data_IF_546458294093
#
_entry.id   IF_546458294093
#
_cell.length_a   1.000
_cell.length_b   1.000
_cell.length_c   1.000
_cell.angle_alpha   90.00
_cell.angle_beta   90.00
_cell.angle_gamma   90.00
#
_symmetry.space_group_name_H-M   'P 1'
#
loop_
_entity.id
_entity.type
_entity.pdbx_description
1 polymer ?
#
# COMPACT_ATOMS: atom_id res chain seq x y z
N UNK A 1 7.21 13.39 9.89
CA UNK A 1 6.59 12.18 11.02
C UNK A 1 5.94 11.67 10.37
N UNK A 2 5.93 10.34 10.77
CA UNK A 2 5.16 9.25 10.06
C UNK A 2 4.66 8.15 10.99
N UNK A 3 3.34 7.75 10.29
CA UNK A 3 2.68 6.62 11.56
C UNK A 3 2.69 5.25 10.80
N UNK A 4 2.27 4.13 11.77
CA UNK A 4 2.43 3.01 11.48
C UNK A 4 2.32 2.24 12.72
N UNK A 5 0.87 1.30 12.77
CA UNK A 5 0.08 0.83 13.84
C UNK A 5 0.09 -0.88 13.17
N UNK A 6 -0.40 -1.97 14.46
CA UNK A 6 -0.12 -2.90 13.87
C UNK A 6 -1.57 -3.50 15.12
N UNK A 7 -2.60 -3.22 14.12
CA UNK A 7 -4.16 -3.55 15.00
C UNK A 7 -4.06 -5.37 14.93
N UNK A 8 -4.39 -6.43 16.27
CA UNK A 8 -3.88 -7.71 16.93
C UNK A 8 -5.10 -7.82 17.48
N UNK A 9 -6.02 -8.79 16.71
CA UNK A 9 -7.02 -9.70 17.69
C UNK A 9 -6.34 -11.54 17.45
N UNK A 10 -6.88 -12.33 18.73
CA UNK A 10 -6.44 -13.74 18.28
C UNK A 10 -6.75 -14.05 16.93
N UNK A 11 -5.49 -14.24 15.98
CA UNK A 11 -5.45 -15.14 14.77
C UNK A 11 -5.73 -13.89 13.35
N UNK A 12 -5.87 -12.52 13.92
CA UNK A 12 -5.60 -11.91 12.49
C UNK A 12 -4.44 -10.38 13.11
N UNK A 13 -4.21 -10.13 12.27
CA UNK A 13 -3.07 -9.36 12.51
C UNK A 13 -3.21 -7.98 11.03
N UNK A 14 -3.53 -6.58 11.45
CA UNK A 14 -3.90 -5.58 10.86
C UNK A 14 -2.31 -4.47 10.86
N UNK A 15 -1.77 -4.63 9.25
CA UNK A 15 -0.82 -3.77 9.28
C UNK A 15 -1.35 -2.29 8.39
N UNK A 16 -1.53 -1.13 9.36
CA UNK A 16 -1.81 0.21 8.87
C UNK A 16 -0.79 1.48 8.80
N UNK A 17 -0.38 1.58 7.60
CA UNK A 17 0.79 2.55 7.22
C UNK A 17 2.25 1.37 7.07
N UNK A 18 3.52 2.04 6.66
CA UNK A 18 4.35 1.76 6.47
C UNK A 18 5.42 3.32 7.21
N UNK A 19 4.73 4.21 7.77
CA UNK A 19 5.64 5.06 8.33
C UNK A 19 7.00 6.24 7.49
N UNK A 20 7.28 7.14 8.22
CA UNK A 20 8.22 7.61 7.44
C UNK A 20 9.44 7.27 7.04
N UNK A 21 10.35 6.22 7.86
CA UNK A 21 11.34 5.95 7.75
C UNK A 21 11.80 4.87 6.97
N UNK A 22 12.72 4.85 5.90
CA UNK A 22 13.36 3.58 5.51
C UNK A 22 13.35 2.64 5.92
N UNK A 23 13.99 2.71 7.27
CA UNK A 23 14.13 1.61 7.85
C UNK A 23 12.76 1.29 8.66
N UNK A 24 11.52 0.36 8.26
CA UNK A 24 10.46 0.27 8.31
C UNK A 24 10.72 0.35 9.78
N UNK A 25 9.70 1.22 10.83
CA UNK A 25 9.58 1.20 12.51
C UNK A 25 8.98 -0.04 12.62
N UNK A 26 8.20 -0.57 12.22
CA UNK A 26 7.20 -1.99 12.55
C UNK A 26 8.20 -3.13 12.11
N UNK A 27 9.26 -3.27 11.54
CA UNK A 27 10.11 -4.10 11.44
C UNK A 27 10.42 -5.42 12.33
N UNK A 28 11.12 -4.48 13.26
CA UNK A 28 11.43 -5.28 14.50
C UNK A 28 10.75 -6.16 15.28
N UNK A 29 9.05 -5.78 14.99
CA UNK A 29 8.22 -6.65 15.80
C UNK A 29 7.82 -7.78 14.84
N UNK A 30 6.93 -7.20 13.82
CA UNK A 30 6.36 -7.61 12.80
C UNK A 30 6.85 -9.03 12.14
N UNK A 31 8.41 -8.95 12.11
CA UNK A 31 9.28 -10.20 11.48
C UNK A 31 9.22 -11.71 12.92
N UNK A 32 8.74 -10.98 13.24
CA UNK A 32 8.23 -11.98 14.45
C UNK A 32 6.93 -12.46 14.90
N UNK A 33 6.48 -12.51 13.74
CA UNK A 33 4.97 -12.98 13.66
C UNK A 33 4.84 -14.10 12.29
N UNK A 34 4.42 -15.12 12.58
CA UNK A 34 4.06 -15.99 11.48
C UNK A 34 3.59 -15.37 10.39
N UNK A 35 2.22 -14.34 10.63
CA UNK A 35 1.71 -13.64 9.32
C UNK A 35 1.21 -12.41 9.60
N UNK A 36 0.86 -11.49 8.38
CA UNK A 36 0.50 -10.14 8.70
C UNK A 36 -0.91 -10.20 7.64
N UNK A 37 -2.32 -10.67 8.63
CA UNK A 37 -3.27 -10.82 7.49
C UNK A 37 -3.84 -9.83 6.55
N UNK A 38 -3.41 -8.71 7.07
CA UNK A 38 -4.08 -7.71 6.40
C UNK A 38 -3.18 -6.47 6.23
N UNK A 39 -2.81 -5.81 5.34
CA UNK A 39 -1.66 -4.30 5.27
C UNK A 39 -2.80 -3.67 4.64
N UNK A 40 -2.89 -2.11 5.11
CA UNK A 40 -3.80 -1.29 4.76
C UNK A 40 -2.85 0.11 4.71
N UNK A 41 -2.59 0.65 3.16
CA UNK A 41 -1.77 1.94 3.27
C UNK A 41 -3.51 2.73 2.83
N UNK A 42 -3.12 3.77 3.82
CA UNK A 42 -4.52 4.89 3.89
C UNK A 42 -4.87 5.62 2.87
N UNK A 43 -3.36 6.41 2.85
CA UNK A 43 -3.27 6.98 1.70
C UNK A 43 -1.56 7.20 1.05
N UNK A 44 -1.17 8.04 -0.19
CA UNK A 44 -0.03 8.51 -0.52
C UNK A 44 0.79 9.47 -0.17
N UNK A 45 1.36 9.46 0.99
CA UNK A 45 2.27 10.02 0.90
C UNK A 45 4.03 9.24 1.67
N UNK A 46 4.87 10.78 1.79
CA UNK A 46 5.89 10.24 2.20
C UNK A 46 6.05 10.00 4.05
N UNK A 47 5.30 10.42 4.22
CA UNK A 47 4.55 9.80 6.09
C UNK A 47 4.61 8.19 5.97
N UNK A 48 3.82 7.34 4.84
CA UNK A 48 3.49 5.97 5.14
C UNK A 48 4.31 4.99 4.07
N UNK A 49 4.91 5.67 3.03
CA UNK A 49 5.35 4.96 1.68
C UNK A 49 6.76 3.80 2.31
N UNK A 50 7.47 4.60 2.49
CA UNK A 50 8.41 4.19 2.70
C UNK A 50 8.79 2.79 3.61
N UNK A 51 8.42 2.55 4.71
CA UNK A 51 8.49 1.17 5.38
C UNK A 51 8.21 0.13 4.67
N UNK A 52 6.77 0.36 4.30
CA UNK A 52 5.92 -0.78 3.19
C UNK A 52 7.21 -0.94 2.53
N UNK A 53 7.43 0.11 1.81
CA UNK A 53 8.20 -0.06 0.41
C UNK A 53 9.44 -0.89 1.02
N UNK A 54 10.17 -0.91 1.79
CA UNK A 54 11.42 -1.55 2.33
C UNK A 54 11.14 -2.92 2.48
N UNK A 55 10.09 -3.28 3.10
CA UNK A 55 9.52 -4.79 3.28
C UNK A 55 8.71 -5.52 2.56
N UNK A 56 8.50 -5.04 1.22
CA UNK A 56 7.32 -5.44 0.01
C UNK A 56 9.35 -6.11 -0.68
N UNK A 57 10.11 -4.85 -0.70
CA UNK A 57 11.00 -5.21 -1.54
C UNK A 57 12.19 -6.44 -0.91
N UNK A 58 12.31 -6.02 0.41
CA UNK A 58 12.65 -7.20 1.06
C UNK A 58 12.33 -8.73 1.26
N UNK A 59 11.06 -8.88 0.96
CA UNK A 59 10.15 -9.72 0.71
C UNK A 59 10.37 -10.95 -0.78
N UNK A 60 10.65 -9.60 -1.74
CA UNK A 60 10.64 -9.92 -3.42
C UNK A 60 12.25 -10.72 -3.17
N UNK A 61 13.21 -10.29 -2.49
CA UNK A 61 14.52 -10.57 -2.56
C UNK A 61 15.01 -12.07 -0.95
N UNK A 62 14.41 -11.97 -0.51
CA UNK A 62 14.47 -13.29 0.82
C UNK A 62 12.73 -13.82 0.95
N UNK A 63 12.77 -14.77 0.80
CA UNK A 63 11.98 -15.56 1.57
C UNK A 63 11.53 -15.22 2.96
N UNK A 64 11.05 -14.59 3.67
CA UNK A 64 11.05 -14.21 5.06
C UNK A 64 9.58 -13.86 5.35
N UNK A 65 9.62 -14.39 6.96
CA UNK A 65 8.20 -14.01 7.65
C UNK A 65 8.34 -12.45 7.52
N UNK A 66 6.93 -12.17 8.25
CA UNK A 66 5.94 -12.54 7.99
C UNK A 66 4.89 -12.96 6.59
N UNK A 67 4.16 -13.47 6.63
CA UNK A 67 3.50 -13.78 5.38
C UNK A 67 2.29 -12.57 5.23
N UNK A 68 1.94 -11.97 4.04
CA UNK A 68 0.97 -11.21 3.46
C UNK A 68 0.07 -11.61 3.07
N UNK A 69 -1.07 -11.83 3.61
CA UNK A 69 -2.67 -12.07 2.98
C UNK A 69 -3.03 -11.14 1.80
N UNK A 70 -3.59 -10.34 2.34
CA UNK A 70 -3.89 -9.00 1.66
C UNK A 70 -3.57 -7.34 1.22
N UNK A 71 -3.54 -6.67 0.89
CA UNK A 71 -2.92 -5.54 0.87
C UNK A 71 -4.58 -4.87 0.35
N UNK A 72 -4.84 -3.57 0.92
CA UNK A 72 -5.78 -2.84 1.02
C UNK A 72 -5.34 -1.66 0.43
N UNK A 73 -5.40 -1.42 -0.93
CA UNK A 73 -5.11 0.04 -1.12
C UNK A 73 -5.73 0.66 -2.76
N UNK A 74 -6.35 2.20 -2.39
CA UNK A 74 -6.55 2.57 -3.96
C UNK A 74 -5.18 2.55 -4.74
N UNK A 75 -4.72 1.45 -5.76
CA UNK A 75 -3.60 1.79 -6.31
C UNK A 75 -4.54 1.57 -8.04
N UNK A 76 -3.70 2.28 -9.10
CA UNK A 76 -3.76 2.61 -10.43
C UNK A 76 -3.93 1.25 -10.76
N UNK A 77 -5.18 0.52 -11.33
CA UNK A 77 -5.05 -0.45 -11.50
C UNK A 77 -4.48 -0.99 -13.40
N UNK A 78 -4.41 0.28 -14.08
CA UNK A 78 -3.75 0.62 -15.49
C UNK A 78 -2.49 0.97 -15.49
N UNK A 79 -1.70 0.03 -14.69
CA UNK A 79 -0.37 0.14 -15.05
C UNK A 79 -0.05 -1.22 -15.49
N UNK A 80 -0.77 -0.83 -17.00
CA UNK A 80 0.08 -1.52 -17.98
C UNK A 80 1.62 -1.32 -18.75
N UNK A 81 2.23 -1.58 -17.91
CA UNK A 81 3.65 -2.54 -18.33
C UNK A 81 4.24 -1.09 -19.50
N UNK A 82 4.63 -0.06 -19.07
CA UNK A 82 6.07 0.14 -19.19
C UNK A 82 6.83 -0.56 -18.76
N UNK A 83 7.77 -1.46 -19.82
CA UNK A 83 8.80 -1.97 -19.19
C UNK A 83 9.82 -1.55 -18.09
N UNK A 84 10.27 -2.28 -17.21
CA UNK A 84 11.20 -1.87 -16.30
C UNK A 84 12.53 -1.38 -17.56
N UNK A 85 12.68 0.17 -17.85
CA UNK A 85 14.04 0.74 -18.14
C UNK A 85 15.09 -0.27 -17.74
N UNK A 86 16.03 -1.07 -18.95
CA UNK A 86 16.74 -2.05 -18.63
C UNK A 86 17.80 -0.55 -17.91
N UNK A 87 17.85 -0.30 -16.91
CA UNK A 87 19.15 0.62 -16.15
C UNK A 87 20.33 0.14 -17.28
N UNK A 88 20.59 0.54 -18.26
CA UNK A 88 21.50 1.11 -18.99
C UNK A 88 22.41 1.61 -18.27
N UNK A 89 23.59 1.41 -18.50
CA UNK A 89 24.73 2.28 -18.36
C UNK A 89 24.87 3.36 -18.92
N UNK A 90 23.77 4.04 -18.64
CA UNK A 90 24.36 5.45 -19.97
C UNK A 90 23.99 6.92 -19.25
N UNK A 91 25.57 7.07 -18.76
CA UNK A 91 25.64 8.47 -18.49
C UNK A 91 25.23 9.46 -19.11
N UNK A 92 23.76 9.87 -18.41
CA UNK A 92 22.97 10.95 -19.06
C UNK A 92 22.63 11.38 -17.80
N UNK A 93 23.25 12.30 -17.05
CA UNK A 93 22.59 13.43 -16.20
C UNK A 93 21.33 13.26 -15.62
N UNK A 94 21.61 12.52 -14.92
CA UNK A 94 20.31 11.93 -13.06
C UNK A 94 21.05 13.63 -12.54
N UNK A 95 20.84 14.57 -12.84
CA UNK A 95 20.49 15.76 -11.87
C UNK A 95 19.79 14.89 -10.64
N UNK A 96 20.28 14.24 -9.58
CA UNK A 96 19.72 14.18 -8.38
C UNK A 96 18.72 14.71 -8.07
N UNK A 97 17.55 14.92 -8.32
CA UNK A 97 16.21 15.73 -7.88
C UNK A 97 16.47 14.90 -6.12
N UNK A 98 16.43 15.74 -5.13
CA UNK A 98 16.43 15.45 -4.02
C UNK A 98 14.64 15.14 -3.90
N UNK A 99 14.27 15.35 -4.93
CA UNK A 99 12.61 15.26 -4.59
C UNK A 99 11.97 14.09 -4.57
N UNK A 100 11.34 13.35 -3.68
CA UNK A 100 11.12 11.92 -3.88
C UNK A 100 10.00 12.14 -4.56
N UNK A 101 9.89 11.32 -6.06
CA UNK A 101 8.45 11.23 -6.85
C UNK A 101 7.55 9.92 -5.99
N UNK A 102 6.31 10.25 -5.24
CA UNK A 102 5.52 9.30 -4.92
C UNK A 102 4.55 8.49 -5.93
N UNK A 103 4.52 9.36 -6.72
CA UNK A 103 3.82 8.06 -8.15
C UNK A 103 4.97 6.84 -8.60
N UNK A 104 6.45 6.97 -8.67
CA UNK A 104 7.03 6.10 -9.18
C UNK A 104 7.28 4.87 -7.46
N UNK A 105 7.62 5.82 -5.95
CA UNK A 105 7.74 4.63 -5.27
C UNK A 105 6.29 4.26 -4.99
N UNK A 106 4.93 4.53 -5.71
CA UNK A 106 3.82 3.95 -5.35
C UNK A 106 3.23 2.50 -6.54
N UNK A 107 4.42 2.89 -7.69
CA UNK A 107 4.58 2.00 -8.69
C UNK A 107 4.96 0.53 -7.96
N UNK A 108 6.37 0.84 -7.82
CA UNK A 108 7.32 -0.04 -7.05
C UNK A 108 6.66 -0.63 -6.02
N UNK A 109 5.60 -0.19 -5.56
CA UNK A 109 5.03 -0.99 -4.32
C UNK A 109 4.05 -1.85 -5.03
N UNK A 110 2.98 -1.71 -5.84
CA UNK A 110 2.23 -2.44 -6.60
C UNK A 110 3.16 -2.96 -7.38
N UNK A 111 4.29 -2.72 -8.42
CA UNK A 111 5.09 -3.87 -9.11
C UNK A 111 5.09 -5.22 -7.77
N UNK A 112 6.16 -4.80 -6.92
CA UNK A 112 6.38 -5.63 -5.35
C UNK A 112 5.20 -6.65 -4.84
N UNK A 113 4.30 -5.76 -4.89
CA UNK A 113 3.01 -6.78 -4.74
C UNK A 113 2.68 -7.74 -5.63
N UNK A 114 2.93 -7.22 -6.64
CA UNK A 114 2.22 -8.46 -8.24
C UNK A 114 3.38 -9.98 -7.90
N UNK A 115 4.27 -9.32 -8.02
CA UNK A 115 5.63 -10.45 -7.55
C UNK A 115 5.73 -10.99 -6.33
N UNK A 116 4.78 -10.88 -5.51
CA UNK A 116 4.44 -11.74 -4.26
C UNK A 116 3.60 -12.51 -4.19
N UNK A 117 2.81 -11.94 -5.60
CA UNK A 117 1.16 -13.11 -5.59
C UNK A 117 0.16 -12.15 -5.02
N UNK A 118 0.23 -10.79 -4.58
CA UNK A 118 -0.67 -10.19 -3.86
C UNK A 118 -1.07 -9.13 -4.68
N UNK A 119 -2.22 -9.13 -4.94
CA UNK A 119 -3.12 -7.90 -5.53
C UNK A 119 -3.63 -6.81 -4.49
N UNK A 120 -3.35 -5.72 -4.71
CA UNK A 120 -4.34 -4.28 -4.09
C UNK A 120 -5.84 -4.35 -4.31
N UNK A 121 -6.38 -4.33 -3.11
CA UNK A 121 -7.62 -4.41 -2.95
C UNK A 121 -8.16 -3.12 -2.74
N UNK A 122 -9.29 -2.22 -3.84
CA UNK A 122 -9.37 -1.03 -3.34
C UNK A 122 -10.35 -0.65 -2.45
N UNK A 123 -9.90 0.46 -1.51
CA UNK A 123 -10.45 1.11 -0.51
C UNK A 123 -11.07 2.19 -0.49
N UNK A 124 -12.94 2.03 -1.39
CA UNK A 124 -13.75 3.08 -1.50
C UNK A 124 -14.49 2.79 -1.09
N UNK A 125 -15.58 3.76 -0.42
CA UNK A 125 -17.07 3.87 -0.28
C UNK A 125 -17.94 3.94 -1.97
N UNK A 126 -18.73 2.90 -2.33
CA UNK A 126 -20.07 3.52 -3.35
C UNK A 126 -20.77 4.11 -3.12
N UNK A 127 -20.55 5.09 -3.90
CA UNK A 127 -21.55 6.27 -4.27
C UNK A 127 -22.85 5.69 -4.51
N UNK A 128 -23.37 4.59 -5.00
CA UNK A 128 -24.59 4.51 -5.28
C UNK A 128 -25.20 3.39 -3.89
N UNK A 129 -24.15 2.92 -3.84
CA UNK A 129 -24.78 2.50 -2.09
C UNK A 129 -25.76 3.09 -1.49
N UNK A 130 -26.92 2.78 -0.95
CA UNK A 130 -27.46 3.65 0.41
C UNK A 130 -27.04 3.40 1.58
N UNK A 131 -26.13 2.25 1.67
CA UNK A 131 -25.46 2.18 3.24
C UNK A 131 -24.21 2.28 2.91
N UNK A 132 -23.13 1.88 3.98
CA UNK A 132 -21.89 1.85 3.84
C UNK A 132 -21.76 -0.10 4.05
N UNK A 133 -21.10 -0.25 3.03
CA UNK A 133 -21.43 -2.30 2.89
C UNK A 133 -19.76 -2.46 3.60
N UNK A 134 -19.62 -3.47 4.28
CA UNK A 134 -18.28 -3.02 5.09
C UNK A 134 -17.51 -4.80 4.16
N UNK A 135 -16.11 -4.21 4.47
CA UNK A 135 -15.01 -5.10 4.10
C UNK A 135 -14.64 -6.66 5.40
N UNK A 136 -15.25 -7.52 5.09
CA UNK A 136 -15.23 -8.94 6.41
C UNK A 136 -13.82 -8.86 6.23
N UNK A 137 -13.09 -8.72 7.15
CA UNK A 137 -11.80 -8.54 7.38
C UNK A 137 -11.11 -9.93 8.25
N UNK A 138 -12.09 -10.77 9.13
CA UNK A 138 -11.75 -11.96 9.21
C UNK A 138 -13.51 -12.18 10.18
N UNK A 139 -13.65 -13.48 9.89
CA UNK A 139 -14.59 -14.45 11.21
C UNK A 139 -14.18 -15.48 11.56
N UNK A 140 -14.54 -15.80 12.87
CA UNK A 140 -14.83 -17.00 13.42
C UNK A 140 -15.49 -17.22 14.13
N UNK A 141 -15.96 -18.34 12.91
CA UNK A 141 -17.67 -19.16 14.08
C UNK A 141 -17.50 -19.37 15.53
N UNK A 142 -18.36 -19.10 16.11
CA UNK A 142 -18.76 -18.61 17.43
C UNK A 142 -18.78 -17.34 17.68
N UNK A 143 -17.68 -16.76 17.65
CA UNK A 143 -16.54 -15.48 18.07
C UNK A 143 -17.59 -14.45 17.31
N UNK A 144 -17.64 -14.12 16.36
CA UNK A 144 -17.91 -12.97 14.70
C UNK A 144 -17.03 -12.75 14.32
N UNK A 145 -17.11 -11.74 13.45
CA UNK A 145 -16.71 -10.90 12.27
C UNK A 145 -15.52 -9.71 12.68
N UNK A 146 -14.68 -9.38 12.17
CA UNK A 146 -14.16 -8.03 12.02
C UNK A 146 -14.26 -7.43 10.69
N UNK A 147 -15.26 -6.49 10.90
CA UNK A 147 -15.82 -5.52 9.79
C UNK A 147 -14.90 -4.28 9.92
N UNK A 148 -14.54 -3.62 8.26
CA UNK A 148 -13.97 -2.95 7.91
C UNK A 148 -14.85 -1.95 7.24
N UNK A 149 -15.46 -0.40 7.64
CA UNK A 149 -16.31 0.26 7.30
C UNK A 149 -15.06 1.34 6.34
N UNK A 150 -15.70 1.79 5.46
CA UNK A 150 -14.47 2.52 4.63
C UNK A 150 -15.69 3.71 4.27
N UNK A 151 -15.20 4.76 4.74
CA UNK A 151 -15.96 5.88 5.07
C UNK A 151 -15.64 7.23 3.80
N UNK A 152 -14.45 7.04 3.00
CA UNK A 152 -13.60 7.97 2.36
C UNK A 152 -12.53 6.99 1.56
N UNK A 153 -12.00 7.43 0.76
CA UNK A 153 -12.76 8.20 -0.41
C UNK A 153 -13.95 7.22 -1.34
N UNK A 154 -14.83 8.21 -1.97
CA UNK A 154 -15.92 7.81 -2.44
C UNK A 154 -15.58 7.24 -4.15
N UNK A 155 -16.41 6.39 -4.41
CA UNK A 155 -16.03 6.25 -5.76
C UNK A 155 -16.63 7.27 -6.50
N UNK A 156 -16.09 7.77 -7.60
CA UNK A 156 -16.03 8.88 -8.25
C UNK A 156 -15.77 10.20 -7.73
N UNK A 157 -15.34 10.26 -6.47
CA UNK A 157 -14.95 11.64 -5.71
C UNK A 157 -14.26 12.40 -6.52
N UNK A 158 -14.31 13.47 -6.50
CA UNK A 158 -12.93 14.62 -6.95
C UNK A 158 -11.43 13.75 -6.27
N UNK A 159 -11.47 13.48 -5.35
CA UNK A 159 -10.65 13.83 -4.75
C UNK A 159 -9.35 12.18 -5.37
N UNK A 160 -10.34 11.50 -5.31
CA UNK A 160 -10.05 9.75 -5.84
C UNK A 160 -9.63 10.16 -7.42
N UNK A 161 -10.47 10.83 -8.05
CA UNK A 161 -10.61 10.75 -9.37
C UNK A 161 -9.28 11.81 -9.72
N UNK A 162 -8.69 12.99 -8.86
CA UNK A 162 -6.95 13.60 -8.68
C UNK A 162 -6.05 12.85 -8.21
N UNK A 163 -6.10 11.63 -7.74
CA UNK A 163 -5.11 10.89 -6.97
C UNK A 163 -4.82 9.81 -8.78
N UNK A 164 -5.89 9.36 -9.33
CA UNK A 164 -6.06 8.77 -10.34
C UNK A 164 -5.15 9.90 -11.89
N UNK A 165 -5.87 10.55 -11.79
CA UNK A 165 -5.27 11.69 -12.66
C UNK A 165 -3.46 11.88 -12.57
N UNK A 166 -3.09 12.56 -11.06
CA UNK A 166 -1.67 12.82 -10.94
C UNK A 166 -0.95 11.62 -10.84
N UNK A 167 -1.48 10.21 -10.79
CA UNK A 167 -0.27 9.32 -10.11
C UNK A 167 -0.65 8.32 -12.04
N UNK A 168 -1.28 8.92 -12.92
CA UNK A 168 -1.54 8.50 -14.64
C UNK A 168 -0.01 9.49 -15.14
N UNK A 169 -0.08 10.80 -14.46
CA UNK A 169 0.90 11.75 -15.10
C UNK A 169 1.96 11.76 -14.32
N UNK A 170 2.39 10.80 -13.48
CA UNK A 170 3.49 10.27 -12.68
C UNK A 170 3.97 11.97 -12.04
N UNK A 171 3.23 12.56 -11.46
CA UNK A 171 3.68 13.47 -10.86
C UNK A 171 4.11 13.46 -9.79
N UNK A 172 5.16 14.12 -9.18
CA UNK A 172 6.30 13.65 -8.12
C UNK A 172 5.42 13.56 -6.62
N UNK A 173 4.03 14.66 -6.49
CA UNK A 173 3.25 14.82 -5.35
C UNK A 173 1.86 15.13 -5.73
N UNK A 174 1.25 14.04 -4.67
CA UNK A 174 -0.22 14.44 -4.80
C UNK A 174 -0.78 15.38 -4.25
N UNK A 175 -0.51 16.85 -4.17
CA UNK A 175 -1.03 17.97 -3.51
C UNK A 175 -1.31 17.83 -1.30
N UNK A 176 -1.23 18.29 -0.90
CA UNK A 176 -1.42 18.30 0.39
C UNK A 176 -2.77 18.91 0.84
#
# INVERSE_FOLDING_TARGET
QGDSALFGIRGFNLLVNGGYNKRACFWDFTRHLDRVDAMLMTHLGTDNIFGLKTVLQRKCLENIHPHIGYLYFNALEKLNLLPPEQEGDGDSNKKSSLLINLTEEANKIVQMAKQLGISPHPCSRSATAANCEPVNLYHKLGHGSLDMYVLNPVTDSKELKELYHLWSKQACNFGT
#
